data_IF_952555170377
#
_entry.id   IF_952555170377
#
_cell.length_a   1.000
_cell.length_b   1.000
_cell.length_c   1.000
_cell.angle_alpha   90.00
_cell.angle_beta   90.00
_cell.angle_gamma   90.00
#
_symmetry.space_group_name_H-M   'P 1'
#
loop_
_entity.id
_entity.type
_entity.pdbx_description
1 polymer ?
#
# COMPACT_ATOMS: atom_id res chain seq x y z
N UNK A 1 15.70 14.46 5.49
CA UNK A 1 14.47 14.46 6.14
C UNK A 1 13.67 14.19 5.24
N UNK A 2 12.77 13.28 5.24
CA UNK A 2 11.49 12.75 4.48
C UNK A 2 10.76 13.25 5.10
N UNK A 3 9.62 14.05 4.25
CA UNK A 3 8.90 14.73 5.18
C UNK A 3 7.25 13.86 4.71
N UNK A 4 6.73 13.58 6.10
CA UNK A 4 5.60 13.24 5.97
C UNK A 4 5.09 13.97 4.85
N UNK A 5 4.07 13.89 3.96
CA UNK A 5 2.95 14.58 3.33
C UNK A 5 1.59 13.31 3.68
N UNK A 6 1.21 14.17 4.66
CA UNK A 6 -0.30 13.67 4.75
C UNK A 6 -0.47 12.29 3.52
N UNK A 7 -0.66 11.08 4.07
CA UNK A 7 -1.17 10.07 2.91
C UNK A 7 -2.84 10.34 2.74
N UNK A 8 -2.79 10.83 1.72
CA UNK A 8 -4.52 10.69 0.69
C UNK A 8 -3.66 9.64 -0.37
N UNK A 9 -4.10 8.37 -0.63
CA UNK A 9 -3.54 7.38 -1.23
C UNK A 9 -3.37 8.10 -3.29
N UNK A 10 -4.01 8.75 -3.41
CA UNK A 10 -4.05 9.51 -4.51
C UNK A 10 -2.82 10.31 -5.21
N UNK A 11 -2.57 11.15 -3.52
CA UNK A 11 -0.93 12.18 -3.84
C UNK A 11 0.33 11.20 -4.09
N UNK A 12 0.63 10.30 -3.83
CA UNK A 12 1.45 9.19 -3.90
C UNK A 12 1.92 9.07 -5.35
N UNK A 13 0.48 8.57 -6.33
CA UNK A 13 0.67 8.35 -7.59
C UNK A 13 1.31 9.21 -8.32
N UNK A 14 0.55 11.01 -7.96
CA UNK A 14 0.55 11.83 -8.87
C UNK A 14 2.27 12.44 -8.98
N UNK A 15 2.36 12.46 -7.98
CA UNK A 15 3.44 12.90 -7.65
C UNK A 15 5.03 12.61 -8.72
N UNK A 16 5.27 11.78 -8.53
CA UNK A 16 6.13 11.08 -9.31
C UNK A 16 5.86 11.44 -10.84
N UNK A 17 4.77 11.09 -10.90
CA UNK A 17 4.60 11.22 -12.37
C UNK A 17 4.91 12.48 -13.03
N UNK A 18 3.92 13.76 -12.30
CA UNK A 18 4.22 14.95 -12.74
C UNK A 18 5.69 15.83 -12.32
N UNK A 19 6.86 14.93 -11.48
CA UNK A 19 8.44 14.75 -11.83
C UNK A 19 8.70 14.65 -12.70
N UNK A 20 8.79 14.09 -13.38
CA UNK A 20 8.62 13.10 -14.62
C UNK A 20 8.17 13.42 -15.88
N UNK A 21 7.05 14.28 -16.22
CA UNK A 21 6.36 15.21 -16.90
C UNK A 21 7.25 16.60 -17.15
N UNK A 22 7.88 16.74 -15.75
CA UNK A 22 8.16 18.34 -15.81
C UNK A 22 6.83 19.00 -14.95
N UNK A 23 5.67 18.69 -15.61
CA UNK A 23 4.62 19.14 -14.92
C UNK A 23 4.20 19.98 -13.67
N UNK A 24 4.48 21.71 -14.25
CA UNK A 24 4.27 22.36 -12.48
C UNK A 24 2.47 22.07 -11.91
N UNK A 25 1.88 21.58 -11.76
CA UNK A 25 0.20 21.13 -11.21
C UNK A 25 0.14 21.45 -9.97
N UNK A 26 -0.49 22.38 -9.22
CA UNK A 26 -0.43 22.24 -7.91
C UNK A 26 -0.78 21.16 -7.30
N UNK A 27 -0.39 20.70 -6.43
CA UNK A 27 -0.22 19.93 -5.43
C UNK A 27 -1.80 19.63 -4.94
N UNK A 28 -2.47 20.05 -4.68
CA UNK A 28 -3.93 19.83 -4.09
C UNK A 28 -4.90 19.53 -5.61
N UNK A 29 -4.47 19.39 -7.08
CA UNK A 29 -4.94 18.77 -7.85
C UNK A 29 -5.20 17.14 -8.03
N UNK A 30 -6.52 17.14 -7.84
CA UNK A 30 -6.93 15.63 -7.30
C UNK A 30 -7.35 14.62 -8.92
N UNK A 31 -7.51 15.49 -10.02
CA UNK A 31 -7.88 15.55 -11.37
C UNK A 31 -6.75 15.79 -12.32
N UNK A 32 -6.91 14.23 -13.37
CA UNK A 32 -5.85 15.24 -14.59
C UNK A 32 -6.24 16.08 -15.47
N UNK A 33 -6.15 16.67 -15.83
CA UNK A 33 -6.25 17.93 -17.01
C UNK A 33 -5.64 17.98 -18.22
N UNK A 34 -6.65 18.46 -19.11
CA UNK A 34 -5.75 18.49 -20.77
C UNK A 34 -4.60 18.59 -20.99
N UNK A 35 -3.79 19.62 -19.97
CA UNK A 35 -2.50 19.35 -20.08
C UNK A 35 -1.57 18.58 -19.96
N UNK A 36 -2.32 17.77 -18.68
CA UNK A 36 -1.29 16.57 -18.49
C UNK A 36 -1.80 15.65 -19.44
N UNK A 37 -2.96 15.11 -19.88
CA UNK A 37 -2.64 14.13 -20.85
C UNK A 37 -2.09 14.69 -22.49
N UNK A 38 -1.99 15.80 -22.18
CA UNK A 38 -0.93 15.93 -23.77
C UNK A 38 0.14 15.67 -23.62
N UNK A 39 0.83 16.24 -22.37
CA UNK A 39 2.02 15.64 -21.89
C UNK A 39 1.98 14.32 -21.81
N UNK A 40 1.31 13.49 -21.23
CA UNK A 40 1.61 11.92 -21.18
C UNK A 40 1.25 11.57 -22.87
N UNK A 41 0.96 11.82 -23.91
CA UNK A 41 0.84 11.57 -25.32
C UNK A 41 2.24 11.67 -25.86
N UNK A 42 2.46 12.73 -25.42
CA UNK A 42 3.66 13.49 -26.09
C UNK A 42 5.27 12.67 -25.64
N UNK A 43 4.32 12.25 -24.22
CA UNK A 43 6.02 11.45 -23.70
C UNK A 43 5.75 9.94 -23.96
N UNK A 44 4.39 9.31 -24.27
CA UNK A 44 4.01 8.13 -24.91
C UNK A 44 5.12 7.97 -26.55
N UNK A 45 4.94 9.23 -27.27
CA UNK A 45 5.37 8.77 -28.58
C UNK A 45 6.63 8.96 -28.37
N UNK A 46 7.19 9.95 -27.69
CA UNK A 46 9.41 9.98 -27.35
C UNK A 46 9.30 8.72 -27.23
N UNK A 47 9.01 7.83 -26.35
CA UNK A 47 9.24 6.41 -25.72
C UNK A 47 9.38 5.51 -27.24
N UNK A 48 7.78 5.79 -27.74
CA UNK A 48 7.75 4.45 -29.08
C UNK A 48 8.71 5.01 -30.22
N UNK A 49 9.28 6.31 -30.08
CA UNK A 49 10.13 6.58 -31.32
C UNK A 49 11.19 6.41 -30.74
N UNK A 50 11.58 5.66 -29.71
CA UNK A 50 13.21 4.82 -29.80
C UNK A 50 14.03 5.55 -28.54
N UNK A 51 13.47 6.27 -28.08
CA UNK A 51 14.32 6.84 -27.02
C UNK A 51 14.59 5.98 -25.60
N UNK A 52 15.49 5.19 -25.99
CA UNK A 52 15.15 3.93 -24.36
C UNK A 52 15.68 4.83 -23.39
N UNK A 53 16.44 5.70 -23.35
CA UNK A 53 16.34 6.32 -21.71
C UNK A 53 15.62 7.33 -21.32
N UNK A 54 13.78 7.03 -22.16
CA UNK A 54 13.27 7.48 -21.37
C UNK A 54 12.38 6.00 -20.22
N UNK A 55 12.96 4.49 -20.83
CA UNK A 55 11.91 3.80 -20.15
C UNK A 55 12.41 3.62 -18.99
N UNK A 56 11.33 3.72 -18.02
CA UNK A 56 11.82 3.26 -16.16
C UNK A 56 12.31 2.00 -16.36
N UNK A 57 13.45 1.56 -15.35
CA UNK A 57 13.64 0.26 -14.38
C UNK A 57 12.32 -0.03 -13.61
N UNK A 58 11.19 -1.03 -14.19
CA UNK A 58 10.50 -0.97 -13.09
C UNK A 58 10.73 -1.80 -11.41
N UNK A 59 11.99 -2.74 -11.32
CA UNK A 59 12.68 -3.02 -10.22
C UNK A 59 13.95 -2.04 -9.60
N UNK A 60 13.88 -1.19 -10.33
CA UNK A 60 14.82 -0.09 -9.55
C UNK A 60 13.77 0.22 -8.47
N UNK A 61 14.45 0.58 -7.05
CA UNK A 61 13.66 1.07 -5.93
C UNK A 61 13.65 2.21 -5.72
N UNK A 62 14.10 3.06 -6.74
CA UNK A 62 13.53 4.24 -6.93
C UNK A 62 12.47 4.28 -7.53
N UNK A 63 11.37 3.74 -8.22
CA UNK A 63 10.49 3.33 -8.84
C UNK A 63 9.34 2.50 -7.72
N UNK A 64 10.20 1.71 -7.65
CA UNK A 64 9.35 0.69 -6.45
C UNK A 64 9.65 1.14 -4.69
N UNK A 65 8.28 1.81 -4.21
CA UNK A 65 7.91 1.96 -2.88
C UNK A 65 7.83 0.53 -2.07
N UNK A 66 8.55 0.44 -1.08
CA UNK A 66 8.40 -0.10 0.19
C UNK A 66 7.44 0.38 0.82
N UNK A 67 6.32 -0.36 1.34
CA UNK A 67 5.03 -0.41 2.52
C UNK A 67 5.77 -0.74 4.12
N UNK A 68 5.52 0.68 4.39
CA UNK A 68 5.88 0.37 5.46
C UNK A 68 4.79 -0.32 6.64
N UNK A 69 5.21 -0.65 7.73
CA UNK A 69 4.16 -1.47 8.61
C UNK A 69 2.89 -0.47 9.10
N UNK A 70 3.67 0.79 9.36
CA UNK A 70 2.47 1.87 9.47
C UNK A 70 1.06 2.04 8.58
N UNK A 71 1.62 2.09 7.10
CA UNK A 71 0.95 2.04 6.09
C UNK A 71 0.06 0.98 5.98
N UNK A 72 0.09 -0.56 6.16
CA UNK A 72 -0.05 -1.55 6.35
C UNK A 72 -1.10 -1.47 7.48
N UNK A 73 -0.97 -1.22 8.21
CA UNK A 73 -1.94 -0.66 9.53
C UNK A 73 -2.88 0.17 9.36
N UNK A 74 -2.27 0.84 8.79
CA UNK A 74 -3.37 2.15 8.46
C UNK A 74 -4.53 2.14 7.58
N UNK A 75 -4.03 0.32 6.49
CA UNK A 75 -5.43 -0.07 5.43
C UNK A 75 -5.97 -1.07 6.20
N UNK A 76 -5.20 -1.57 7.55
CA UNK A 76 -6.29 -2.20 8.34
C UNK A 76 -6.90 -1.90 9.10
N UNK A 77 -6.78 -0.67 9.67
CA UNK A 77 -7.61 -0.12 10.51
C UNK A 77 -8.29 1.17 9.54
N UNK A 78 -8.33 1.20 8.43
CA UNK A 78 -9.59 1.91 7.18
C UNK A 78 -10.67 0.67 7.33
N UNK A 79 -9.81 -0.34 6.93
CA UNK A 79 -11.15 -1.79 6.86
C UNK A 79 -12.09 -1.79 8.31
N UNK A 80 -11.49 -2.03 9.38
CA UNK A 80 -12.22 -1.72 10.63
C UNK A 80 -13.33 -0.52 10.73
N UNK A 81 -12.42 0.72 10.69
CA UNK A 81 -13.66 1.66 11.14
C UNK A 81 -14.84 1.77 9.49
N UNK A 82 -14.78 1.20 8.82
CA UNK A 82 -15.77 0.74 7.41
C UNK A 82 -16.77 -0.11 8.26
N UNK A 83 -16.15 -1.26 8.12
CA UNK A 83 -17.01 -2.05 9.39
C UNK A 83 -18.01 -2.06 10.25
N UNK A 84 -17.33 -0.79 11.25
CA UNK A 84 -17.99 -0.32 12.61
C UNK A 84 -19.10 0.81 11.67
N UNK A 85 -18.44 1.73 11.08
CA UNK A 85 -19.79 2.68 10.20
C UNK A 85 -20.93 2.01 9.80
N UNK A 86 -20.55 0.78 8.94
CA UNK A 86 -21.77 -0.16 8.41
C UNK A 86 -22.72 -0.48 9.55
N UNK A 87 -22.19 -1.23 10.62
CA UNK A 87 -22.39 -1.83 11.58
C UNK A 87 -23.41 -0.73 12.75
N UNK A 88 -23.29 0.74 12.74
CA UNK A 88 -23.44 1.55 12.98
C UNK A 88 -24.90 2.04 12.62
N UNK A 89 -24.77 2.19 10.89
CA UNK A 89 -25.57 2.57 9.99
C UNK A 89 -26.69 1.29 10.32
N UNK A 90 -26.64 0.19 10.50
CA UNK A 90 -27.53 -0.69 10.73
C UNK A 90 -28.08 -0.98 11.62
N UNK A 91 -27.88 -0.66 12.77
CA UNK A 91 -28.20 -0.06 13.92
C UNK A 91 -29.34 0.93 14.11
N UNK A 92 -28.80 2.06 13.13
CA UNK A 92 -29.82 3.23 13.53
C UNK A 92 -31.12 2.78 12.55
N UNK A 93 -30.98 2.28 11.40
CA UNK A 93 -31.90 1.85 10.74
C UNK A 93 -32.84 0.79 11.45
N UNK A 94 -32.79 0.06 11.97
CA UNK A 94 -33.39 -0.81 13.08
C UNK A 94 -34.18 -0.38 14.20
N UNK A 95 -33.81 0.48 14.59
CA UNK A 95 -34.32 1.17 15.56
C UNK A 95 -35.17 2.84 15.49
N UNK A 96 -35.53 2.81 14.79
CA UNK A 96 -36.15 4.16 14.71
C UNK A 96 -36.93 5.06 15.67
N UNK A 97 -36.95 5.08 16.31
CA UNK A 97 -37.43 5.51 17.81
C UNK A 97 -36.88 5.52 19.56
N UNK A 98 -35.63 5.02 19.22
CA UNK A 98 -35.08 5.14 20.69
C UNK A 98 -33.96 6.02 20.68
N UNK A 99 -33.97 7.08 21.72
CA UNK A 99 -32.90 7.42 22.18
C UNK A 99 -31.73 6.93 22.35
N UNK A 100 -30.55 7.00 21.61
CA UNK A 100 -29.31 6.32 21.64
C UNK A 100 -28.48 7.17 22.13
N UNK A 101 -27.47 6.72 22.56
CA UNK A 101 -26.00 6.94 23.54
C UNK A 101 -25.19 6.65 22.28
N UNK A 102 -24.23 7.48 21.98
CA UNK A 102 -22.88 7.05 20.86
C UNK A 102 -22.31 5.36 21.70
N UNK A 103 -22.28 5.28 22.89
CA UNK A 103 -21.99 4.28 23.02
C UNK A 103 -22.18 3.08 22.86
N UNK A 104 -23.79 3.23 22.86
CA UNK A 104 -24.64 1.95 22.55
C UNK A 104 -24.55 1.29 20.88
N UNK A 105 -24.32 2.54 20.17
CA UNK A 105 -23.71 2.56 18.75
C UNK A 105 -22.56 1.59 18.43
N UNK A 106 -21.31 2.43 19.31
CA UNK A 106 -19.76 1.62 18.94
C UNK A 106 -19.79 0.35 19.79
N UNK A 107 -18.47 -0.32 18.71
CA UNK A 107 -17.98 -1.26 19.00
C UNK A 107 -16.89 -1.24 19.12
N UNK A 108 -15.97 -0.98 19.76
CA UNK A 108 -14.70 -1.40 19.75
C UNK A 108 -13.96 -2.85 19.46
N UNK A 109 -14.60 -3.77 19.88
CA UNK A 109 -14.21 -4.88 19.62
C UNK A 109 -14.16 -5.40 17.57
N UNK A 110 -14.73 -4.55 16.75
CA UNK A 110 -14.89 -4.74 15.65
C UNK A 110 -13.25 -4.07 15.28
N UNK A 111 -12.87 -3.02 15.45
CA UNK A 111 -11.56 -2.86 15.51
C UNK A 111 -10.54 -3.39 15.83
N UNK A 112 -10.67 -3.85 17.22
CA UNK A 112 -9.52 -5.12 17.85
C UNK A 112 -9.34 -5.98 17.16
N UNK A 113 -10.76 -6.72 16.31
CA UNK A 113 -10.69 -8.04 15.81
C UNK A 113 -9.80 -7.54 14.68
N UNK A 114 -9.93 -6.95 13.82
CA UNK A 114 -9.14 -6.51 12.79
C UNK A 114 -7.65 -6.43 12.82
N UNK A 115 -7.15 -5.92 13.90
CA UNK A 115 -5.76 -5.54 14.41
C UNK A 115 -5.39 -6.69 14.56
N UNK A 116 -5.67 -7.58 15.63
CA UNK A 116 -6.07 -9.06 16.06
C UNK A 116 -5.49 -9.49 14.88
N UNK A 117 -6.46 -10.26 13.69
CA UNK A 117 -6.34 -10.73 12.83
C UNK A 117 -5.03 -10.50 11.83
N UNK A 118 -4.72 -8.76 11.72
CA UNK A 118 -3.58 -8.58 10.93
C UNK A 118 -1.99 -9.39 11.63
N UNK A 119 -2.11 -9.30 12.82
CA UNK A 119 -0.71 -9.39 13.15
C UNK A 119 -1.08 -11.24 13.54
N UNK A 120 -2.04 -11.75 13.49
CA UNK A 120 -1.86 -13.50 13.46
C UNK A 120 -2.34 -13.92 12.51
N UNK A 121 -2.79 -12.93 11.57
CA UNK A 121 -3.16 -14.08 10.22
C UNK A 121 -2.82 -13.80 8.81
N UNK A 122 -1.78 -12.64 9.33
CA UNK A 122 -1.37 -12.08 8.04
C UNK A 122 -0.22 -12.65 7.63
N UNK A 123 0.23 -12.56 6.49
CA UNK A 123 1.62 -13.45 5.92
C UNK A 123 2.92 -12.83 6.13
N UNK A 124 2.18 -11.06 6.04
CA UNK A 124 3.81 -10.25 6.38
C UNK A 124 3.78 -10.47 7.72
N UNK A 125 3.13 -10.33 8.64
CA UNK A 125 3.23 -11.10 10.31
C UNK A 125 3.92 -11.93 10.58
N UNK A 126 5.02 -12.09 10.46
CA UNK A 126 5.81 -13.19 10.75
C UNK A 126 6.87 -13.08 12.43
N UNK A 127 7.08 -14.33 13.06
CA UNK A 127 7.32 -13.98 14.15
C UNK A 127 8.95 -13.48 14.12
N UNK A 128 9.63 -13.06 14.78
CA UNK A 128 11.03 -11.85 14.81
C UNK A 128 11.87 -13.33 14.84
N UNK A 129 13.16 -13.85 14.16
CA UNK A 129 14.29 -14.35 14.60
C UNK A 129 15.20 -14.00 15.71
N UNK A 130 15.42 -14.28 16.54
CA UNK A 130 16.33 -13.85 17.82
C UNK A 130 17.48 -14.68 18.14
N UNK A 131 17.63 -15.59 16.81
CA UNK A 131 18.80 -16.92 17.36
C UNK A 131 20.16 -16.11 17.81
N UNK A 132 20.49 -14.90 16.96
CA UNK A 132 21.72 -14.19 17.74
C UNK A 132 21.32 -13.18 16.87
N UNK A 133 21.94 -12.06 17.42
CA UNK A 133 21.72 -10.78 16.98
C UNK A 133 22.06 -10.20 15.81
N UNK A 134 22.71 -10.75 14.86
CA UNK A 134 22.77 -10.61 13.78
C UNK A 134 21.79 -11.16 12.62
N UNK A 135 20.91 -12.37 12.77
CA UNK A 135 19.90 -12.73 12.14
C UNK A 135 18.33 -11.87 12.19
N UNK A 136 18.62 -11.03 14.21
CA UNK A 136 17.55 -10.44 14.09
C UNK A 136 17.61 -8.92 13.38
N UNK A 137 18.64 -8.52 13.23
CA UNK A 137 19.16 -7.41 12.10
C UNK A 137 18.93 -7.39 11.05
N UNK A 138 19.30 -8.81 10.12
CA UNK A 138 18.48 -9.26 8.81
C UNK A 138 17.83 -9.46 8.92
N UNK A 139 16.52 -9.63 10.09
CA UNK A 139 15.35 -9.82 9.39
C UNK A 139 14.72 -8.55 9.79
N UNK A 140 15.12 -7.46 10.59
CA UNK A 140 14.71 -6.67 10.89
C UNK A 140 14.47 -5.69 9.60
N UNK A 141 15.56 -5.68 8.68
CA UNK A 141 15.98 -5.34 7.61
C UNK A 141 15.52 -6.00 6.29
N UNK A 142 14.93 -6.82 6.40
CA UNK A 142 14.40 -7.11 5.21
C UNK A 142 12.89 -6.92 4.57
N UNK A 143 13.40 -6.45 3.32
CA UNK A 143 11.94 -5.85 2.51
C UNK A 143 11.11 -6.55 1.83
N UNK A 144 11.36 -7.92 1.53
CA UNK A 144 10.61 -8.87 0.88
C UNK A 144 10.46 -10.03 1.50
N UNK A 145 8.99 -10.04 1.87
CA UNK A 145 8.56 -11.47 3.01
C UNK A 145 9.17 -12.92 2.72
N UNK A 146 9.18 -13.10 0.60
CA UNK A 146 9.49 -13.81 -0.09
C UNK A 146 11.34 -14.53 0.33
N UNK A 147 11.93 -16.06 0.45
CA UNK A 147 13.43 -15.76 0.16
C UNK A 147 13.33 -16.95 1.83
N UNK A 148 14.90 -16.72 2.03
CA UNK A 148 15.58 -18.19 2.92
C UNK A 148 14.67 -17.33 4.70
N UNK A 149 14.42 -17.99 5.29
CA UNK A 149 14.20 -17.38 6.47
C UNK A 149 12.29 -16.69 6.64
N UNK A 150 11.95 -16.62 5.02
CA UNK A 150 10.57 -16.02 5.04
C UNK A 150 9.96 -17.25 4.53
N UNK A 151 8.87 -16.46 3.85
CA UNK A 151 7.61 -17.26 2.86
C UNK A 151 8.06 -18.26 2.00
N UNK A 152 8.20 -18.99 1.48
CA UNK A 152 8.34 -19.77 0.25
C UNK A 152 7.01 -19.57 -0.48
N UNK A 153 7.61 -19.63 -2.01
CA UNK A 153 6.51 -18.91 -2.98
C UNK A 153 5.66 -20.06 -2.98
N UNK A 154 5.77 -21.42 -2.91
CA UNK A 154 4.83 -22.37 -2.91
C UNK A 154 3.43 -21.91 -1.33
N UNK A 155 4.12 -21.44 -0.64
CA UNK A 155 3.27 -21.05 0.52
C UNK A 155 2.71 -19.83 0.69
N UNK A 156 3.06 -18.89 -0.14
CA UNK A 156 2.72 -17.80 -0.47
C UNK A 156 1.31 -17.57 -0.74
N UNK A 157 0.38 -16.77 -0.41
CA UNK A 157 -0.86 -16.54 -0.89
C UNK A 157 -0.73 -15.62 -2.43
N UNK A 158 -1.45 -15.34 -3.27
CA UNK A 158 -1.68 -15.12 -3.92
C UNK A 158 -1.58 -13.51 -4.06
N UNK A 159 -1.58 -13.16 -3.90
CA UNK A 159 -1.63 -11.46 -3.48
C UNK A 159 0.01 -11.15 -2.85
N UNK A 160 0.48 -11.96 -2.06
CA UNK A 160 2.17 -11.80 -1.95
C UNK A 160 2.62 -12.30 -2.93
N UNK A 161 2.46 -13.16 -4.22
CA UNK A 161 3.23 -14.43 -4.81
C UNK A 161 3.58 -13.23 -6.14
N UNK A 162 2.01 -12.31 -6.38
CA UNK A 162 1.80 -11.42 -7.98
C UNK A 162 2.52 -10.30 -7.50
N UNK A 163 2.57 -9.40 -6.22
CA UNK A 163 3.34 -8.81 -6.02
C UNK A 163 5.08 -8.73 -5.64
N UNK A 164 5.85 -9.88 -5.76
CA UNK A 164 6.93 -10.44 -6.16
C UNK A 164 7.30 -11.19 -7.19
N UNK A 165 6.09 -11.69 -7.88
CA UNK A 165 6.69 -12.58 -9.42
C UNK A 165 6.71 -11.76 -10.69
N UNK A 166 5.94 -10.73 -10.76
CA UNK A 166 5.95 -9.58 -11.94
C UNK A 166 7.25 -9.62 -12.75
N UNK A 167 8.61 -9.46 -11.23
CA UNK A 167 10.13 -9.37 -11.30
C UNK A 167 10.86 -9.97 -11.44
N UNK A 168 10.37 -11.41 -11.05
CA UNK A 168 11.73 -12.27 -11.42
C UNK A 168 12.20 -13.82 -12.55
N UNK A 169 11.11 -13.30 -13.61
CA UNK A 169 10.62 -13.85 -14.96
C UNK A 169 11.95 -13.73 -15.47
N UNK A 170 12.71 -12.73 -15.24
CA UNK A 170 13.69 -11.50 -16.66
C UNK A 170 14.84 -12.40 -15.48
N UNK A 171 15.53 -12.69 -14.75
CA UNK A 171 16.50 -12.65 -14.01
C UNK A 171 17.15 -14.25 -13.87
N UNK A 172 15.80 -15.19 -14.91
CA UNK A 172 16.35 -16.76 -15.00
C UNK A 172 16.38 -16.97 -16.51
N UNK A 173 17.19 -16.05 -16.96
CA UNK A 173 16.97 -16.60 -18.50
C UNK A 173 18.80 -15.93 -18.90
#
# INVERSE_FOLDING_TARGET
GIRDSSVTGVQTCALPIYRKLQLSSPLDQKTLTKEDIIEIIKYLVRVTNGKADLIDDIDHLSNRRVRTVGEQLYAQFGVGLARMARTIRERMNVRDNEVFTPVDLINARTLSSVINSFFGTSQLSQFLDQTNPLSEITHKRRISALGPGGLSRDRAGFEVRDRSEEHTSELQS
#
